data_IF_935303688462
#
_entry.id   IF_935303688462
#
_cell.length_a   1.000
_cell.length_b   1.000
_cell.length_c   1.000
_cell.angle_alpha   90.00
_cell.angle_beta   90.00
_cell.angle_gamma   90.00
#
_symmetry.space_group_name_H-M   'P 1'
#
loop_
_entity.id
_entity.type
_entity.pdbx_description
1 polymer ?
#
# COMPACT_ATOMS: atom_id res chain seq x y z
N UNK A 1 -11.62 -0.92 -45.48
CA UNK A 1 -10.86 -2.25 -44.90
C UNK A 1 -10.31 -1.76 -43.47
N UNK A 2 -10.26 -2.98 -42.84
CA UNK A 2 -9.73 -3.30 -41.45
C UNK A 2 -9.43 -2.33 -39.78
N UNK A 3 -10.47 -1.90 -39.49
CA UNK A 3 -10.62 -1.03 -38.08
C UNK A 3 -11.58 -2.56 -36.95
N UNK A 4 -10.73 -3.88 -37.71
CA UNK A 4 -11.81 -5.11 -36.88
C UNK A 4 -11.01 -5.66 -36.05
N UNK A 5 -9.97 -5.29 -35.24
CA UNK A 5 -9.10 -6.29 -34.41
C UNK A 5 -8.84 -5.36 -33.07
N UNK A 6 -9.39 -4.60 -32.99
CA UNK A 6 -9.57 -3.69 -31.36
C UNK A 6 -10.62 -3.50 -31.12
N UNK A 7 -11.54 -4.20 -29.37
CA UNK A 7 -12.26 -3.83 -29.37
C UNK A 7 -12.64 -2.90 -28.35
N UNK A 8 -13.48 -1.91 -29.02
CA UNK A 8 -13.73 -0.30 -28.57
C UNK A 8 -13.92 -0.66 -27.07
N UNK A 9 -12.79 0.12 -26.50
CA UNK A 9 -12.57 0.31 -25.07
C UNK A 9 -11.80 -0.55 -24.56
N UNK A 10 -11.03 -1.39 -25.34
CA UNK A 10 -9.46 -2.09 -24.68
C UNK A 10 -8.63 -1.27 -23.92
N UNK A 11 -8.40 -0.32 -23.90
CA UNK A 11 -7.45 0.72 -23.32
C UNK A 11 -7.70 0.65 -22.00
N UNK A 12 -9.45 1.60 -22.44
CA UNK A 12 -10.25 1.72 -21.03
C UNK A 12 -9.76 0.64 -20.11
N UNK A 13 -10.65 -0.65 -20.63
CA UNK A 13 -10.13 -1.83 -19.73
C UNK A 13 -8.94 -1.87 -19.33
N UNK A 14 -7.83 -1.62 -19.34
CA UNK A 14 -6.74 -1.51 -18.94
C UNK A 14 -6.39 -0.65 -17.97
N UNK A 15 -6.90 0.05 -18.13
CA UNK A 15 -6.93 1.38 -17.44
C UNK A 15 -7.82 0.63 -15.80
N UNK A 16 -8.93 0.97 -16.01
CA UNK A 16 -9.58 0.51 -14.94
C UNK A 16 -9.23 -0.88 -14.16
N UNK A 17 -8.36 -1.63 -14.93
CA UNK A 17 -8.00 -3.17 -14.46
C UNK A 17 -6.89 -2.44 -13.71
N UNK A 18 -5.81 -1.39 -14.23
CA UNK A 18 -4.56 -1.06 -13.18
C UNK A 18 -5.11 -0.34 -11.96
N UNK A 19 -6.43 0.37 -11.98
CA UNK A 19 -6.53 1.11 -10.81
C UNK A 19 -7.02 0.35 -10.09
N UNK A 20 -8.06 -0.52 -10.07
CA UNK A 20 -8.46 -1.99 -9.31
C UNK A 20 -7.23 -2.19 -8.76
N UNK A 21 -6.56 -2.86 -9.31
CA UNK A 21 -5.26 -3.53 -8.34
C UNK A 21 -4.23 -2.94 -7.98
N UNK A 22 -4.26 -1.26 -7.73
CA UNK A 22 -3.79 -0.83 -6.68
C UNK A 22 -4.52 -0.01 -5.63
N UNK A 23 -5.98 -0.32 -5.88
CA UNK A 23 -7.55 -0.01 -5.23
C UNK A 23 -7.38 -1.42 -3.84
N UNK A 24 -7.49 -2.34 -4.72
CA UNK A 24 -7.20 -3.73 -3.87
C UNK A 24 -6.09 -4.30 -2.87
N UNK A 25 -4.73 -3.63 -3.68
CA UNK A 25 -3.56 -4.02 -2.67
C UNK A 25 -3.52 -2.76 -1.44
N UNK A 26 -3.92 -1.19 -2.06
CA UNK A 26 -4.14 -0.66 -0.76
C UNK A 26 -5.25 -0.83 -0.17
N UNK A 27 -6.37 -1.88 0.09
CA UNK A 27 -6.98 -2.31 0.83
C UNK A 27 -6.61 -3.00 1.76
N UNK A 28 -5.99 -4.12 0.93
CA UNK A 28 -4.60 -5.37 1.62
C UNK A 28 -3.70 -4.63 2.63
N UNK A 29 -3.35 -3.70 2.41
CA UNK A 29 -2.51 -3.24 3.52
C UNK A 29 -3.02 -2.23 4.88
N UNK A 30 -4.47 -1.65 4.85
CA UNK A 30 -5.39 -1.72 5.65
C UNK A 30 -5.80 -2.75 6.86
N UNK A 31 -4.70 -3.00 7.83
CA UNK A 31 -4.81 -3.69 9.07
C UNK A 31 -5.90 -3.99 9.53
N UNK A 32 -6.70 -4.83 9.70
CA UNK A 32 -8.02 -5.51 10.11
C UNK A 32 -7.67 -6.23 11.92
N UNK A 33 -8.39 -5.60 12.66
CA UNK A 33 -8.13 -5.69 14.11
C UNK A 33 -8.02 -5.19 15.75
N UNK A 34 -7.57 -5.78 16.37
CA UNK A 34 -6.83 -4.98 17.69
C UNK A 34 -5.94 -4.27 17.83
N UNK A 35 -6.16 -2.64 17.95
CA UNK A 35 -5.26 -1.71 18.35
C UNK A 35 -4.24 -2.49 19.13
N UNK A 36 -3.09 -2.49 19.15
CA UNK A 36 -2.27 -2.40 20.46
C UNK A 36 -1.99 -1.09 21.40
N UNK A 37 -1.74 -1.87 23.19
CA UNK A 37 -1.77 -0.84 23.70
C UNK A 37 -0.15 -0.36 24.31
N UNK A 38 0.44 -1.25 23.82
CA UNK A 38 1.72 -0.44 23.85
C UNK A 38 2.53 -1.03 22.61
N UNK A 39 3.62 0.58 21.97
CA UNK A 39 4.36 -0.05 20.92
C UNK A 39 5.22 -0.84 21.10
N UNK A 40 5.28 -1.50 19.47
CA UNK A 40 5.90 -2.77 19.67
C UNK A 40 7.62 -2.55 19.42
N UNK A 41 8.08 -1.40 19.23
CA UNK A 41 9.30 -0.68 19.50
C UNK A 41 9.45 -0.12 20.34
N UNK A 42 9.29 0.87 21.17
CA UNK A 42 9.89 1.55 22.42
C UNK A 42 8.85 1.19 23.30
N UNK A 43 8.19 0.72 23.25
CA UNK A 43 6.85 0.09 24.43
C UNK A 43 6.16 0.89 25.13
N UNK A 44 5.95 2.34 24.78
CA UNK A 44 5.38 3.37 25.40
C UNK A 44 3.87 2.92 25.16
N UNK A 45 2.63 3.52 25.85
CA UNK A 45 1.49 3.28 25.73
C UNK A 45 1.09 4.10 24.90
N UNK A 46 0.05 3.27 23.46
CA UNK A 46 -0.26 4.16 22.44
C UNK A 46 -1.54 4.47 22.96
N UNK A 47 -1.88 6.58 22.48
CA UNK A 47 -3.21 6.54 22.24
C UNK A 47 -4.06 6.38 22.14
N UNK A 48 -5.45 6.62 22.42
CA UNK A 48 -6.87 5.46 22.30
C UNK A 48 -6.90 6.51 20.96
N UNK A 49 -7.31 7.76 20.50
CA UNK A 49 -7.13 8.44 19.46
C UNK A 49 -6.53 8.13 18.50
N UNK A 50 -5.05 7.59 18.34
CA UNK A 50 -4.99 6.85 17.82
C UNK A 50 -4.98 5.36 17.22
N UNK A 51 -5.59 4.63 18.58
CA UNK A 51 -6.40 3.38 18.16
C UNK A 51 -7.75 3.26 17.54
N UNK A 52 -8.35 4.42 18.05
CA UNK A 52 -9.97 4.80 17.12
C UNK A 52 -9.49 5.49 15.44
N UNK A 53 -8.61 6.07 15.48
CA UNK A 53 -8.38 6.33 13.74
C UNK A 53 -8.03 5.40 13.40
N UNK A 54 -7.08 4.70 13.74
CA UNK A 54 -5.85 3.18 12.48
C UNK A 54 -6.25 1.86 13.73
N UNK A 55 -7.42 1.29 13.33
CA UNK A 55 -7.84 -0.10 13.88
C UNK A 55 -6.26 -1.39 13.15
N UNK A 56 -6.12 -1.62 14.28
CA UNK A 56 -5.46 -2.48 14.11
C UNK A 56 -3.14 -1.72 14.69
N UNK A 57 -3.51 -0.84 14.98
CA UNK A 57 -2.45 0.17 15.41
C UNK A 57 -1.05 -0.31 16.02
N UNK A 58 0.33 -0.62 15.81
CA UNK A 58 1.34 -1.49 16.46
C UNK A 58 2.29 -0.57 16.85
N UNK A 59 2.33 0.34 16.75
CA UNK A 59 3.28 1.81 16.89
C UNK A 59 2.93 3.01 17.26
N UNK A 60 3.55 3.82 18.41
CA UNK A 60 3.63 4.94 18.42
C UNK A 60 3.35 6.06 17.17
N UNK A 61 2.82 7.47 17.45
CA UNK A 61 3.37 8.51 16.55
C UNK A 61 4.66 8.55 16.23
N UNK A 62 5.70 8.50 16.91
CA UNK A 62 7.51 8.40 16.82
C UNK A 62 7.86 7.51 15.92
N UNK A 63 7.32 6.41 16.41
CA UNK A 63 7.68 5.04 16.00
C UNK A 63 7.29 5.34 14.61
N UNK A 64 6.18 5.18 14.49
CA UNK A 64 5.49 5.06 12.63
C UNK A 64 5.88 6.12 11.57
N UNK A 65 6.03 7.80 12.21
CA UNK A 65 7.39 8.17 11.62
C UNK A 65 8.24 7.93 11.39
N UNK A 66 9.38 7.56 12.05
CA UNK A 66 10.85 7.51 11.97
C UNK A 66 10.16 6.11 10.45
N UNK A 67 9.75 5.07 10.68
CA UNK A 67 9.50 3.64 9.73
C UNK A 67 9.08 4.14 8.70
N UNK A 68 8.16 5.42 8.38
CA UNK A 68 7.53 5.89 7.27
C UNK A 68 8.46 6.67 6.25
N UNK A 69 9.21 7.29 7.31
CA UNK A 69 10.75 8.16 6.83
C UNK A 69 11.76 7.34 5.56
N UNK A 70 12.04 6.37 6.40
CA UNK A 70 12.97 5.43 6.23
C UNK A 70 11.96 4.54 4.51
N UNK A 71 11.17 4.03 4.79
CA UNK A 71 9.72 3.41 3.63
C UNK A 71 10.02 4.25 2.59
N UNK A 72 9.81 5.51 2.80
CA UNK A 72 9.46 6.99 1.65
C UNK A 72 11.15 7.00 0.52
N UNK A 73 11.94 6.74 1.48
CA UNK A 73 13.26 6.29 1.05
C UNK A 73 13.82 5.29 0.10
N UNK A 74 13.17 4.57 0.38
CA UNK A 74 13.68 2.95 -0.60
C UNK A 74 12.67 2.35 -1.59
N UNK A 75 11.58 3.62 -2.02
CA UNK A 75 10.89 3.18 -3.24
C UNK A 75 11.90 3.29 -4.76
N UNK A 76 12.76 2.00 -4.95
CA UNK A 76 13.62 2.07 -6.09
C UNK A 76 13.00 1.28 -7.03
N UNK A 77 12.50 0.43 -6.72
CA UNK A 77 11.38 -0.69 -7.63
C UNK A 77 10.61 -0.30 -8.98
N UNK A 78 11.30 -0.26 -9.48
CA UNK A 78 10.04 0.34 -10.84
C UNK A 78 9.28 -1.08 -11.41
N UNK A 79 8.35 -1.73 -10.14
CA UNK A 79 7.19 -2.41 -10.79
C UNK A 79 6.51 -2.49 -11.99
N UNK A 80 7.13 -1.60 -13.03
CA UNK A 80 6.65 -1.84 -14.12
C UNK A 80 7.47 -2.11 -15.17
N UNK A 81 8.49 -2.67 -14.81
CA UNK A 81 9.62 -3.00 -15.10
C UNK A 81 9.41 -4.47 -15.50
N UNK A 82 9.46 -5.39 -16.53
CA UNK A 82 8.92 -6.87 -16.52
C UNK A 82 10.07 -7.63 -15.60
N UNK A 83 9.16 -8.48 -14.73
CA UNK A 83 9.37 -9.41 -14.21
C UNK A 83 10.98 -9.94 -13.71
N UNK A 84 10.99 -9.80 -15.27
CA UNK A 84 12.85 -10.87 -15.54
C UNK A 84 13.80 -9.23 -15.41
N UNK A 85 13.06 -8.23 -15.76
CA UNK A 85 14.24 -7.00 -15.66
C UNK A 85 14.42 -6.15 -13.88
N UNK A 86 14.00 -6.92 -13.40
CA UNK A 86 13.47 -6.42 -12.29
C UNK A 86 14.53 -7.63 -11.08
N UNK A 87 14.51 -8.69 -11.31
CA UNK A 87 15.29 -9.66 -10.23
C UNK A 87 16.79 -10.18 -10.94
N UNK A 88 17.52 -9.51 -11.84
CA UNK A 88 18.45 -10.05 -11.97
C UNK A 88 19.46 -8.99 -10.56
#
# INVERSE_FOLDING_TARGET
MAGGWSEDGAVQKQIDATVDDAIARARSHLKQGDSARFCDECGEPIPEARRAALPGVRYCIQCQSELDKKEASSSGYNRRGSKDSQLR
#
